data_IF_026993507682
#
_entry.id   IF_026993507682
#
_cell.length_a   1.000
_cell.length_b   1.000
_cell.length_c   1.000
_cell.angle_alpha   90.00
_cell.angle_beta   90.00
_cell.angle_gamma   90.00
#
_symmetry.space_group_name_H-M   'P 1'
#
loop_
_entity.id
_entity.type
_entity.pdbx_description
1 polymer ?
#
# COMPACT_ATOMS: atom_id res chain seq x y z
N UNK A 1 64.56 -2.87 -38.76
CA UNK A 1 63.49 -3.15 -37.35
C UNK A 1 62.54 -1.70 -36.70
N UNK A 2 61.68 -1.67 -36.69
CA UNK A 2 61.11 -0.26 -36.93
C UNK A 2 60.66 -0.18 -35.61
N UNK A 3 61.07 0.88 -34.51
CA UNK A 3 60.73 1.33 -33.19
C UNK A 3 59.05 1.53 -33.02
N UNK A 4 58.13 0.63 -32.04
CA UNK A 4 56.70 1.15 -32.46
C UNK A 4 56.91 1.58 -30.63
N UNK A 5 56.84 2.88 -31.23
CA UNK A 5 56.59 3.98 -29.69
C UNK A 5 55.52 3.63 -28.74
N UNK A 6 54.93 3.13 -27.56
CA UNK A 6 53.87 3.42 -26.91
C UNK A 6 53.98 4.02 -25.56
N UNK A 7 53.38 4.96 -25.98
CA UNK A 7 52.84 5.78 -24.72
C UNK A 7 51.77 5.49 -24.08
N UNK A 8 52.36 5.62 -22.83
CA UNK A 8 51.10 5.47 -21.60
C UNK A 8 50.38 6.75 -21.14
N UNK A 9 49.11 6.06 -21.31
CA UNK A 9 47.94 7.23 -20.73
C UNK A 9 47.10 6.83 -19.22
N UNK A 10 47.60 6.59 -18.57
CA UNK A 10 46.53 6.71 -17.17
C UNK A 10 45.57 7.45 -16.97
N UNK A 11 44.31 7.10 -17.39
CA UNK A 11 43.24 7.89 -16.88
C UNK A 11 42.64 7.76 -16.02
N UNK A 12 42.50 8.43 -14.39
CA UNK A 12 41.36 8.17 -14.04
C UNK A 12 39.51 8.17 -14.42
N UNK A 13 39.14 7.37 -14.52
CA UNK A 13 37.51 7.44 -14.46
C UNK A 13 36.59 7.63 -13.15
N UNK A 14 36.54 8.54 -12.81
CA UNK A 14 36.15 9.01 -11.26
C UNK A 14 34.45 8.67 -11.50
N UNK A 15 33.93 8.37 -10.62
CA UNK A 15 32.39 8.00 -9.92
C UNK A 15 31.41 8.01 -11.09
N UNK A 16 30.57 7.26 -10.71
CA UNK A 16 29.07 7.39 -11.47
C UNK A 16 28.21 6.92 -10.40
N UNK A 17 27.91 7.68 -9.16
CA UNK A 17 27.10 8.08 -8.43
C UNK A 17 25.92 8.02 -9.21
N UNK A 18 25.10 6.66 -9.75
CA UNK A 18 23.37 6.70 -9.50
C UNK A 18 22.72 7.11 -8.70
N UNK A 19 22.85 8.37 -8.60
CA UNK A 19 21.22 8.67 -7.69
C UNK A 19 20.15 8.14 -8.77
N UNK A 20 20.03 7.00 -8.12
CA UNK A 20 18.36 6.53 -8.44
C UNK A 20 17.36 7.76 -7.67
N UNK A 21 17.00 8.62 -8.41
CA UNK A 21 15.71 9.64 -7.91
C UNK A 21 14.70 8.98 -8.51
N UNK A 22 14.00 8.56 -7.28
CA UNK A 22 12.82 7.32 -7.16
C UNK A 22 11.89 8.19 -7.93
N UNK A 23 11.38 8.04 -8.96
CA UNK A 23 9.67 8.28 -9.81
C UNK A 23 9.03 8.48 -9.07
N UNK A 24 8.83 9.54 -8.90
CA UNK A 24 7.65 9.93 -7.81
C UNK A 24 6.19 9.85 -8.57
N UNK A 25 5.95 8.60 -8.45
CA UNK A 25 4.65 8.66 -9.17
C UNK A 25 3.46 9.44 -8.66
N UNK A 26 2.76 10.31 -9.50
CA UNK A 26 2.31 11.34 -9.26
C UNK A 26 0.92 10.28 -8.78
N UNK A 27 0.85 8.80 -8.90
CA UNK A 27 -0.88 8.23 -8.53
C UNK A 27 -0.66 8.11 -7.19
N UNK A 28 -2.33 8.21 -6.49
CA UNK A 28 -2.28 8.55 -5.00
C UNK A 28 -1.88 7.07 -4.11
N UNK A 29 -1.81 7.28 -3.06
CA UNK A 29 -1.64 5.97 -2.05
C UNK A 29 -2.12 4.90 -2.37
N UNK A 30 -1.17 3.58 -2.56
CA UNK A 30 -1.68 2.26 -2.63
C UNK A 30 -2.45 1.87 -1.82
N UNK A 31 -3.21 1.28 -2.17
CA UNK A 31 -4.56 0.00 -2.05
C UNK A 31 -3.68 -0.79 -0.85
N UNK A 32 -4.61 -0.53 0.61
CA UNK A 32 -3.64 -1.08 1.77
C UNK A 32 -4.08 -3.02 1.63
N UNK A 33 -3.49 -3.14 1.10
CA UNK A 33 -3.80 -4.50 1.17
C UNK A 33 -2.80 -5.38 2.10
N UNK A 34 -3.37 -6.16 2.29
CA UNK A 34 -3.06 -6.97 3.86
C UNK A 34 -4.17 -7.43 5.08
N UNK A 35 -3.59 -7.85 6.02
CA UNK A 35 -4.74 -8.43 6.78
C UNK A 35 -3.87 -7.10 8.29
N UNK A 36 -5.06 -6.54 8.84
CA UNK A 36 -4.73 -5.38 9.92
C UNK A 36 -5.63 -5.22 11.19
N UNK A 37 -5.48 -4.83 11.61
CA UNK A 37 -6.58 -4.87 13.54
C UNK A 37 -6.22 -3.99 14.40
N UNK A 38 -7.04 -3.62 14.86
CA UNK A 38 -7.19 -2.87 15.78
C UNK A 38 -5.84 -3.45 16.83
N UNK A 39 -5.33 -2.14 17.58
CA UNK A 39 -4.48 -2.38 19.11
C UNK A 39 -4.50 -3.35 19.96
N UNK A 40 -6.25 -3.31 20.34
CA UNK A 40 -7.12 -4.55 21.06
C UNK A 40 -7.77 -5.14 20.40
N UNK A 41 -7.10 -5.45 19.19
CA UNK A 41 -8.07 -7.14 18.41
C UNK A 41 -9.36 -6.57 18.36
N UNK A 42 -10.46 -5.46 18.82
CA UNK A 42 -11.70 -5.68 18.60
C UNK A 42 -12.51 -5.62 17.21
N UNK A 43 -11.50 -5.35 16.62
CA UNK A 43 -11.76 -5.32 14.94
C UNK A 43 -10.74 -5.68 13.99
N UNK A 44 -10.70 -6.32 12.66
CA UNK A 44 -10.33 -6.87 12.03
C UNK A 44 -10.50 -6.51 10.35
N UNK A 45 -9.70 -5.75 9.76
CA UNK A 45 -10.11 -5.45 7.97
C UNK A 45 -8.54 -6.77 7.25
N UNK A 46 -9.32 -6.94 6.31
CA UNK A 46 -9.04 -7.92 5.61
C UNK A 46 -9.18 -7.43 4.51
N UNK A 47 -8.29 -6.67 3.12
CA UNK A 47 -8.17 -6.19 1.96
C UNK A 47 -7.23 -7.31 0.96
N UNK A 48 -7.98 -7.63 -0.20
CA UNK A 48 -7.36 -8.49 -0.96
C UNK A 48 -7.74 -8.30 -2.46
N UNK A 49 -7.23 -8.72 -2.98
CA UNK A 49 -7.52 -8.96 -4.85
C UNK A 49 -9.15 -9.62 -4.49
N UNK A 50 -9.29 -10.11 -3.95
CA UNK A 50 -10.46 -11.29 -4.35
C UNK A 50 -11.77 -10.91 -3.21
N UNK A 51 -11.22 -9.64 -2.60
CA UNK A 51 -12.80 -9.44 -1.76
C UNK A 51 -11.91 -8.94 -0.51
N UNK A 52 -12.54 -7.77 0.38
CA UNK A 52 -12.21 -7.11 1.47
C UNK A 52 -13.63 -7.57 2.58
N UNK A 53 -12.97 -7.33 3.85
CA UNK A 53 -13.62 -7.67 4.94
C UNK A 53 -13.75 -7.25 6.12
N UNK A 54 -14.21 -6.17 6.72
CA UNK A 54 -14.39 -5.59 8.14
C UNK A 54 -15.07 -6.68 8.92
N UNK A 55 -14.16 -6.96 10.30
CA UNK A 55 -14.90 -8.12 11.08
C UNK A 55 -14.56 -7.79 12.88
N UNK A 56 -15.40 -8.13 13.72
CA UNK A 56 -15.15 -8.06 14.60
C UNK A 56 -14.79 -8.57 15.39
N UNK A 57 -14.07 -8.98 16.68
CA UNK A 57 -13.03 -9.63 17.69
C UNK A 57 -13.34 -10.72 17.25
N UNK A 58 -14.00 -11.55 16.97
CA UNK A 58 -14.84 -12.86 16.79
C UNK A 58 -14.00 -13.57 15.34
N UNK A 59 -13.75 -12.28 14.71
CA UNK A 59 -13.57 -13.02 13.20
C UNK A 59 -15.38 -13.04 11.96
N UNK A 60 -16.36 -12.14 12.89
CA UNK A 60 -17.34 -12.04 12.06
C UNK A 60 -17.62 -11.23 11.11
N UNK A 61 -17.58 -11.34 10.05
CA UNK A 61 -17.60 -10.66 9.16
C UNK A 61 -18.67 -9.50 9.40
N UNK A 62 -18.43 -7.70 9.86
CA UNK A 62 -19.51 -6.92 9.63
C UNK A 62 -20.34 -6.58 8.23
N UNK A 63 -19.22 -6.36 7.59
CA UNK A 63 -18.95 -5.83 6.14
C UNK A 63 -17.91 -7.01 5.45
N UNK A 64 -18.41 -7.19 4.61
CA UNK A 64 -17.42 -8.09 3.42
C UNK A 64 -18.62 -8.15 1.91
N UNK A 65 -17.26 -8.35 1.16
CA UNK A 65 -18.01 -8.73 -0.11
C UNK A 65 -16.82 -7.90 -1.49
N UNK A 66 -16.79 -7.50 -2.88
CA UNK A 66 -16.40 -6.84 -3.55
C UNK A 66 -16.03 -5.78 -2.71
N UNK A 67 -14.37 -5.29 -3.42
CA UNK A 67 -14.00 -4.30 -3.00
C UNK A 67 -13.22 -3.46 -4.07
N UNK A 68 -13.44 -2.13 -4.10
CA UNK A 68 -12.54 -1.10 -4.78
C UNK A 68 -11.64 0.29 -3.95
N UNK A 69 -10.62 0.30 -4.75
CA UNK A 69 -9.86 1.51 -4.06
C UNK A 69 -10.12 2.98 -4.93
N UNK A 70 -10.34 4.15 -4.76
CA UNK A 70 -10.30 5.40 -4.60
C UNK A 70 -8.82 6.16 -3.86
N UNK A 71 -7.82 6.01 -4.58
CA UNK A 71 -7.06 6.98 -4.01
C UNK A 71 -6.78 8.18 -3.95
N UNK A 72 -6.17 8.60 -2.77
CA UNK A 72 -6.05 10.00 -2.58
C UNK A 72 -4.43 10.37 -2.15
N UNK A 73 -4.16 11.38 -2.09
CA UNK A 73 -2.51 11.90 -1.51
C UNK A 73 -1.91 10.80 -0.23
N UNK A 74 -2.75 10.89 0.31
CA UNK A 74 -2.42 9.43 1.89
C UNK A 74 -2.88 8.75 2.34
N UNK A 75 -3.60 8.25 1.22
CA UNK A 75 -4.88 7.38 1.66
C UNK A 75 -5.59 6.83 0.52
N UNK A 76 -7.15 7.12 0.83
CA UNK A 76 -7.97 6.69 -0.35
C UNK A 76 -9.25 6.36 0.37
N UNK A 77 -10.68 5.92 -0.25
CA UNK A 77 -11.63 5.72 0.24
C UNK A 77 -11.89 4.00 -0.39
N UNK A 78 -11.75 3.11 0.47
CA UNK A 78 -12.00 1.91 0.52
C UNK A 78 -13.83 1.65 0.17
N UNK A 79 -14.14 0.47 -0.60
CA UNK A 79 -15.41 0.86 -0.75
C UNK A 79 -15.63 -0.69 -0.87
N UNK A 80 -16.55 -1.57 0.37
CA UNK A 80 -16.33 -2.92 0.16
C UNK A 80 -18.38 -2.99 -0.47
N UNK A 81 -18.65 -3.52 -1.56
CA UNK A 81 -20.24 -3.30 -2.18
C UNK A 81 -20.47 -4.75 -0.56
N UNK A 82 -21.53 -4.86 0.05
CA UNK A 82 -21.60 -5.62 1.09
C UNK A 82 -22.59 -6.38 0.90
N UNK A 83 -22.46 -7.85 1.47
CA UNK A 83 -23.48 -8.60 0.97
C UNK A 83 -24.02 -9.20 2.03
N UNK A 84 -23.57 -8.49 3.78
CA UNK A 84 -24.73 -8.61 4.73
C UNK A 84 -25.67 -7.92 4.72
N UNK A 85 -26.16 -6.99 3.64
CA UNK A 85 -27.66 -6.32 3.25
C UNK A 85 -28.03 -7.27 2.39
N UNK A 86 -29.17 -6.74 2.65
CA UNK A 86 -30.86 -7.37 2.12
C UNK A 86 -30.60 -7.37 0.39
N UNK A 87 -30.08 -6.25 -0.02
CA UNK A 87 -29.50 -6.03 -1.46
C UNK A 87 -28.18 -5.40 -1.50
N UNK A 88 -27.04 -5.86 -1.65
CA UNK A 88 -25.75 -5.79 -2.13
C UNK A 88 -25.79 -3.96 -1.90
N UNK A 89 -24.91 -3.18 -1.30
CA UNK A 89 -24.87 -2.07 -1.09
C UNK A 89 -23.20 -1.26 -0.86
N UNK A 90 -23.06 -0.65 -1.34
CA UNK A 90 -21.80 0.33 -1.22
C UNK A 90 -21.39 0.48 0.45
N UNK A 91 -20.53 0.53 0.96
CA UNK A 91 -20.08 0.84 2.56
C UNK A 91 -18.67 1.66 1.95
N UNK A 92 -18.65 2.80 2.80
CA UNK A 92 -17.27 3.25 1.96
C UNK A 92 -16.40 3.70 3.09
N UNK A 93 -15.07 3.02 3.19
CA UNK A 93 -14.43 3.57 4.54
C UNK A 93 -13.27 4.94 3.84
N UNK A 94 -13.28 5.67 4.83
CA UNK A 94 -12.20 6.51 4.90
C UNK A 94 -10.53 5.72 5.40
N UNK A 95 -9.53 5.95 4.27
CA UNK A 95 -8.02 4.78 5.32
C UNK A 95 -7.30 5.84 5.00
N UNK A 96 -6.33 6.08 5.93
CA UNK A 96 -5.40 6.80 5.48
C UNK A 96 -3.89 5.82 6.07
N UNK A 97 -2.95 6.22 5.23
CA UNK A 97 -1.47 5.58 5.93
C UNK A 97 -1.24 6.66 6.93
N UNK A 98 -0.60 6.03 7.53
CA UNK A 98 0.03 6.49 8.70
C UNK A 98 1.77 5.96 8.66
N UNK A 99 2.03 4.54 8.07
CA UNK A 99 3.06 4.61 7.58
C UNK A 99 3.15 2.80 7.24
N UNK A 100 4.21 1.77 6.70
CA UNK A 100 4.01 1.19 5.66
C UNK A 100 3.37 0.05 6.48
N UNK A 101 3.10 -0.26 7.71
CA UNK A 101 2.24 -1.12 9.17
C UNK A 101 1.34 -0.55 9.71
N UNK A 102 1.05 0.39 9.75
CA UNK A 102 -0.28 1.05 10.21
C UNK A 102 -1.39 2.29 9.75
N UNK A 103 -2.23 2.06 9.36
CA UNK A 103 -3.05 2.99 8.53
C UNK A 103 -4.37 3.21 10.11
N UNK A 104 -4.89 4.38 9.32
CA UNK A 104 -6.44 4.73 10.06
C UNK A 104 -7.73 4.33 9.48
N UNK A 105 -8.86 3.95 9.77
CA UNK A 105 -10.07 3.23 8.62
C UNK A 105 -11.02 4.31 9.83
N UNK A 106 -11.74 5.39 9.32
CA UNK A 106 -12.51 5.96 10.12
C UNK A 106 -11.82 6.59 11.23
N UNK A 107 -10.76 6.71 11.00
CA UNK A 107 -9.68 7.47 12.71
C UNK A 107 -9.42 6.71 13.40
N UNK A 108 -9.85 5.09 13.20
CA UNK A 108 -9.52 3.80 14.35
C UNK A 108 -8.54 3.10 13.63
N UNK A 109 -6.98 2.95 14.55
CA UNK A 109 -6.25 2.47 14.77
C UNK A 109 -5.79 1.37 14.08
N UNK A 110 -5.13 0.86 13.00
CA UNK A 110 -5.10 -0.58 12.28
C UNK A 110 -3.56 -1.24 12.29
N UNK A 111 -3.27 -2.43 12.82
CA UNK A 111 -1.93 -2.31 12.15
C UNK A 111 -1.78 -3.66 11.62
N UNK A 112 -0.72 -3.87 10.80
CA UNK A 112 -0.86 -4.45 10.06
C UNK A 112 -0.41 -6.26 11.11
N UNK A 113 -0.98 -6.78 10.03
CA UNK A 113 -0.42 -8.60 10.66
C UNK A 113 0.43 -9.70 9.83
#
# INVERSE_FOLDING_TARGET
>A
MRLKMLIAVAGLAAGLLVVSAGIAHAGGAAAPVGFWTTGNGSEQLLVSQSGCSLANAAGVPTTSGPCSWNASSNGGILTIISSQTRRPSPVYFNVLWVNQSTITVEGDVFYRR
#
